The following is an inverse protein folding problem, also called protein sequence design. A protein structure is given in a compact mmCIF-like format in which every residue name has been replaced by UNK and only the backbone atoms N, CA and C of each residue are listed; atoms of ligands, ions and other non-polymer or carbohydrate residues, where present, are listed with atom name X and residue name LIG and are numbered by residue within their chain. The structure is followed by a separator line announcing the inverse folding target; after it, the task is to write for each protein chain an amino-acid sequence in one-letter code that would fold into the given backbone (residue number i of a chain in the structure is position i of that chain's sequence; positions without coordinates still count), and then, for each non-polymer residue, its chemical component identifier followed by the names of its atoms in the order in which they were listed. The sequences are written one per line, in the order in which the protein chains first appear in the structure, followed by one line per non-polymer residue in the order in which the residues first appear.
data_IF_228075739785
#
_entry.id   IF_228075739785
#
_cell.length_a   1.000
_cell.length_b   1.000
_cell.length_c   1.000
_cell.angle_alpha   90.00
_cell.angle_beta   90.00
_cell.angle_gamma   90.00
#
_symmetry.space_group_name_H-M   'P 1'
#
loop_
_entity.id
_entity.type
_entity.pdbx_description
1 polymer ?
#
# COMPACT_ATOMS: atom_id res chain seq x y z
N UNK A 1 0.36 29.84 11.04
CA UNK A 1 0.52 28.79 11.98
C UNK A 1 0.05 27.65 11.52
N UNK A 2 1.56 26.83 11.80
CA UNK A 2 1.45 25.39 11.18
C UNK A 2 0.94 24.28 12.27
N UNK A 3 -0.13 23.93 11.82
CA UNK A 3 -0.71 22.72 12.13
C UNK A 3 0.12 22.05 12.09
N UNK A 4 0.53 21.41 13.73
CA UNK A 4 1.57 19.94 13.45
C UNK A 4 0.53 18.63 13.45
N UNK A 5 0.55 18.18 11.96
CA UNK A 5 0.88 16.98 11.83
C UNK A 5 1.06 15.64 12.30
N UNK A 6 2.01 15.78 13.64
CA UNK A 6 2.53 14.68 14.31
C UNK A 6 1.92 14.14 15.54
N UNK A 7 0.68 15.10 16.05
CA UNK A 7 0.45 14.84 17.59
C UNK A 7 -0.29 13.67 18.03
N UNK A 8 -0.85 12.60 17.11
CA UNK A 8 -1.83 11.58 17.47
C UNK A 8 -1.29 9.92 17.81
N UNK A 9 0.49 10.57 17.83
CA UNK A 9 0.53 8.66 18.03
C UNK A 9 0.24 8.21 19.29
N UNK A 10 0.75 8.55 20.41
CA UNK A 10 0.61 8.40 21.47
C UNK A 10 -0.85 8.82 22.84
N UNK A 11 -1.80 9.34 21.90
CA UNK A 11 -2.71 9.67 22.68
C UNK A 11 -3.88 8.32 22.63
N UNK A 12 -3.47 7.37 23.32
CA UNK A 12 -4.48 6.31 23.20
C UNK A 12 -4.46 5.80 24.76
N UNK A 13 -5.46 5.54 25.19
CA UNK A 13 -5.87 5.38 26.82
C UNK A 13 -5.22 4.28 27.15
N UNK A 14 -5.76 3.28 26.17
CA UNK A 14 -5.43 1.73 25.97
C UNK A 14 -5.78 1.16 25.24
N UNK A 15 -5.60 0.21 25.11
CA UNK A 15 -5.12 -0.98 23.56
C UNK A 15 -6.68 -1.84 23.66
N UNK A 16 -6.73 -2.47 22.52
CA UNK A 16 -8.36 -3.94 22.90
C UNK A 16 -7.17 -4.61 21.99
N UNK A 17 -7.48 -5.82 21.90
CA UNK A 17 -7.44 -7.21 21.20
C UNK A 17 -8.48 -8.07 20.95
N UNK A 18 -8.59 -8.53 19.95
CA UNK A 18 -10.21 -9.01 19.52
C UNK A 18 -9.90 -9.97 18.11
N UNK A 19 -10.40 -10.73 17.99
CA UNK A 19 -10.62 -11.83 16.91
C UNK A 19 -11.22 -10.80 15.29
N UNK A 20 -10.49 -10.64 14.24
CA UNK A 20 -11.24 -9.94 13.13
C UNK A 20 -12.06 -10.75 12.42
N UNK A 21 -12.78 -10.03 12.17
CA UNK A 21 -13.83 -10.97 11.16
C UNK A 21 -13.73 -11.17 9.89
N UNK A 22 -14.13 -11.81 8.94
CA UNK A 22 -13.84 -11.60 7.43
C UNK A 22 -14.58 -10.12 6.55
N UNK A 23 -15.18 -9.77 7.16
CA UNK A 23 -15.44 -8.39 6.66
C UNK A 23 -14.20 -7.82 7.33
N UNK A 24 -13.68 -7.29 8.20
CA UNK A 24 -12.89 -6.62 9.14
C UNK A 24 -11.10 -6.68 8.27
N UNK A 25 -11.23 -8.23 7.91
CA UNK A 25 -10.02 -8.52 6.91
C UNK A 25 -10.09 -7.85 5.44
N UNK A 26 -11.08 -7.99 5.02
CA UNK A 26 -11.04 -7.47 3.58
C UNK A 26 -11.32 -5.54 3.77
N UNK A 27 -11.99 -5.17 5.14
CA UNK A 27 -11.95 -3.59 4.96
C UNK A 27 -10.50 -2.78 5.00
N UNK A 28 -9.28 -4.01 5.41
CA UNK A 28 -8.08 -3.58 5.22
C UNK A 28 -7.60 -4.08 4.36
N UNK A 29 -7.60 -4.63 3.44
CA UNK A 29 -6.86 -5.20 2.18
C UNK A 29 -7.53 -3.62 0.97
N UNK A 30 -6.37 -3.21 0.37
CA UNK A 30 -6.10 -2.14 -0.87
C UNK A 30 -6.58 -3.30 -1.95
N UNK A 31 -6.73 -4.75 -1.58
CA UNK A 31 -6.39 -5.98 -3.18
C UNK A 31 -6.35 -7.25 -2.65
N UNK A 32 -6.80 -8.25 -3.92
CA UNK A 32 -6.94 -9.44 -3.84
C UNK A 32 -5.48 -9.70 -4.61
N UNK A 33 -4.71 -10.99 -3.92
CA UNK A 33 -3.38 -11.28 -4.11
C UNK A 33 -3.44 -12.69 -5.05
N UNK A 34 -3.54 -12.85 -6.11
CA UNK A 34 -4.13 -13.86 -6.89
C UNK A 34 -2.85 -15.34 -7.26
N UNK A 35 -1.83 -14.64 -7.17
CA UNK A 35 -1.01 -15.18 -7.66
C UNK A 35 0.31 -15.48 -6.69
N UNK A 36 1.45 -16.18 -6.93
CA UNK A 36 2.54 -16.45 -6.04
C UNK A 36 3.47 -15.96 -6.40
N UNK A 37 3.70 -15.17 -7.36
CA UNK A 37 4.70 -14.77 -8.02
C UNK A 37 5.40 -13.78 -7.14
N UNK A 38 6.36 -13.07 -6.84
CA UNK A 38 6.99 -11.75 -6.29
C UNK A 38 7.62 -10.58 -7.58
N UNK A 39 8.49 -10.69 -8.08
CA UNK A 39 9.07 -10.05 -9.02
C UNK A 39 9.82 -10.92 -10.21
N UNK A 40 9.59 -10.28 -10.84
CA UNK A 40 10.24 -10.64 -12.53
C UNK A 40 11.89 -11.32 -12.40
N UNK A 41 12.63 -11.65 -12.81
CA UNK A 41 13.39 -12.53 -12.72
C UNK A 41 14.53 -11.40 -14.16
N UNK A 42 14.02 -10.84 -14.37
CA UNK A 42 15.18 -10.28 -15.92
C UNK A 42 14.53 -8.42 -15.66
N UNK A 43 13.43 -8.00 -15.49
CA UNK A 43 13.40 -6.58 -15.20
C UNK A 43 13.31 -6.56 -13.80
N UNK A 44 13.38 -7.14 -12.72
CA UNK A 44 12.88 -6.94 -11.06
C UNK A 44 11.69 -6.01 -10.96
N UNK A 45 10.79 -5.98 -11.55
CA UNK A 45 9.59 -5.31 -11.97
C UNK A 45 8.91 -6.15 -11.02
N UNK A 46 7.65 -5.92 -9.35
CA UNK A 46 6.92 -6.25 -9.31
C UNK A 46 5.61 -7.13 -10.34
N UNK A 47 5.28 -8.55 -10.03
CA UNK A 47 4.19 -9.00 -10.76
C UNK A 47 2.94 -8.60 -10.57
N UNK A 48 2.47 -8.74 -11.25
CA UNK A 48 0.84 -8.02 -11.84
C UNK A 48 0.06 -8.97 -10.98
N UNK A 49 -0.56 -8.95 -10.01
CA UNK A 49 -1.34 -9.33 -8.82
C UNK A 49 -0.54 -10.46 -8.15
N UNK A 50 0.96 -10.31 -7.79
CA UNK A 50 1.50 -11.37 -7.38
C UNK A 50 1.90 -10.49 -6.23
N UNK A 51 2.61 -10.65 -4.93
CA UNK A 51 3.18 -10.25 -3.88
C UNK A 51 3.34 -9.39 -3.54
N UNK A 52 3.62 -9.03 -4.23
CA UNK A 52 5.14 -7.52 -4.59
C UNK A 52 3.89 -6.41 -5.14
N UNK A 53 2.83 -6.32 -6.29
CA UNK A 53 1.89 -5.97 -6.95
C UNK A 53 1.50 -4.47 -6.26
N UNK A 54 1.99 -3.41 -7.26
CA UNK A 54 1.88 -2.12 -7.15
C UNK A 54 0.91 -1.41 -6.88
N UNK A 55 -0.62 -2.33 -7.42
CA UNK A 55 -1.90 -1.92 -7.16
C UNK A 55 -2.18 -2.56 -6.33
N UNK A 56 -1.65 -3.16 -5.28
CA UNK A 56 -2.25 -3.37 -3.79
C UNK A 56 -1.65 -2.63 -2.72
N UNK A 57 -0.17 -2.55 -2.99
CA UNK A 57 0.41 -2.34 -2.17
C UNK A 57 1.38 -1.05 -2.24
N UNK A 58 1.21 -0.32 -3.35
CA UNK A 58 1.32 1.61 -3.65
C UNK A 58 2.93 1.28 -4.53
N UNK A 59 2.85 2.32 -5.59
CA UNK A 59 4.36 2.36 -6.91
C UNK A 59 5.32 1.77 -5.84
N UNK A 60 6.39 1.20 -6.68
CA UNK A 60 7.88 1.26 -6.37
C UNK A 60 8.36 2.41 -6.00
N UNK A 61 8.50 3.64 -6.55
CA UNK A 61 8.94 4.56 -7.26
C UNK A 61 7.98 5.72 -6.76
N UNK A 62 8.56 6.99 -6.07
CA UNK A 62 7.54 7.83 -5.91
C UNK A 62 7.15 9.08 -6.55
N UNK A 63 5.31 9.01 -7.00
CA UNK A 63 4.54 10.12 -8.26
C UNK A 63 5.23 9.09 -9.02
N UNK A 64 5.26 7.87 -9.40
CA UNK A 64 5.54 7.02 -10.84
C UNK A 64 4.61 5.89 -10.43
N UNK A 65 3.69 5.94 -11.89
CA UNK A 65 3.20 4.62 -11.34
C UNK A 65 4.11 3.31 -12.99
N UNK A 66 3.26 1.85 -12.23
CA UNK A 66 4.54 1.31 -12.91
C UNK A 66 4.30 1.05 -14.04
N UNK A 67 3.45 1.53 -15.01
CA UNK A 67 3.63 1.49 -16.83
C UNK A 67 4.86 2.81 -16.93
N UNK A 68 5.10 3.33 -15.97
CA UNK A 68 6.05 5.00 -16.34
C UNK A 68 5.11 5.62 -17.03
N UNK A 69 3.96 5.61 -17.39
CA UNK A 69 3.07 6.64 -17.96
C UNK A 69 2.70 7.97 -17.59
N UNK A 70 2.47 7.85 -16.30
CA UNK A 70 2.33 9.36 -15.35
C UNK A 70 3.72 8.84 -14.16
N UNK A 71 4.32 10.01 -14.56
CA UNK A 71 5.67 10.79 -13.40
C UNK A 71 5.83 12.21 -13.11
N UNK A 72 6.25 11.88 -11.59
CA UNK A 72 6.41 13.40 -10.92
C UNK A 72 5.27 13.88 -10.15
N UNK A 73 5.47 14.70 -9.45
CA UNK A 73 4.64 14.88 -8.35
C UNK A 73 3.49 15.91 -9.19
N UNK A 74 3.39 16.36 -10.47
CA UNK A 74 2.17 16.65 -11.09
C UNK A 74 0.96 15.87 -11.35
N UNK A 75 1.28 14.34 -11.36
CA UNK A 75 0.57 13.45 -11.34
C UNK A 75 0.09 12.82 -9.60
N UNK A 76 0.60 13.52 -8.84
CA UNK A 76 0.25 13.11 -7.46
C UNK A 76 -1.51 12.67 -6.66
N UNK A 77 -2.30 12.00 -6.65
CA UNK A 77 -3.46 11.43 -6.62
C UNK A 77 -3.31 9.65 -6.90
#
# INVERSE_FOLDING_TARGET
MSEHVFDKVNDFTSARIGLASPSDIRSWSFGEVKKPETINYRTYRPEKDGLFCERIFGPERDYECGCGKYKGTKFKG
#
